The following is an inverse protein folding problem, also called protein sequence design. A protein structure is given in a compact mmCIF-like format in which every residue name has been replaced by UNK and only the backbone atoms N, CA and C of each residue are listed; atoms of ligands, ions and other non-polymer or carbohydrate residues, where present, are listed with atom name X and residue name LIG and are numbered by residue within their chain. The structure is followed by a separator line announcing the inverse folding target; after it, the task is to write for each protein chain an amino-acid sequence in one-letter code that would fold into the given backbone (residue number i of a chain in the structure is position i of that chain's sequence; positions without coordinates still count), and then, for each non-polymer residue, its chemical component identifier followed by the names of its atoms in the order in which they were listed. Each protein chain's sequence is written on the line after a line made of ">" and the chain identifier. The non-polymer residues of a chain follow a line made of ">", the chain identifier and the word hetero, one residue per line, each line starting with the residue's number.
data_IF_970263978663
#
_entry.id   IF_970263978663
#
_cell.length_a   1.000
_cell.length_b   1.000
_cell.length_c   1.000
_cell.angle_alpha   90.00
_cell.angle_beta   90.00
_cell.angle_gamma   90.00
#
_symmetry.space_group_name_H-M   'P 1'
#
loop_
_entity.id
_entity.type
_entity.pdbx_description
1 polymer ?
#
# COMPACT_ATOMS: atom_id res chain seq x y z
N UNK A 1 8.86 -12.40 4.25
CA UNK A 1 7.40 -12.41 3.75
C UNK A 1 7.39 -11.56 2.77
N UNK A 2 6.46 -11.85 1.64
CA UNK A 2 5.96 -10.69 0.60
C UNK A 2 4.11 -10.60 0.69
N UNK A 3 4.05 -8.95 1.01
CA UNK A 3 2.74 -9.21 1.21
C UNK A 3 2.08 -7.97 0.25
N UNK A 4 1.02 -7.82 -0.36
CA UNK A 4 0.35 -7.21 -0.90
C UNK A 4 -0.98 -6.84 -0.30
N UNK A 5 -1.00 -4.96 -0.20
CA UNK A 5 -1.95 -4.46 0.80
C UNK A 5 -2.31 -3.60 -0.62
N UNK A 6 -3.52 -3.68 -0.09
CA UNK A 6 -4.74 -2.79 -1.01
C UNK A 6 -5.38 -1.88 -0.69
N UNK A 7 -5.28 -0.71 -0.57
CA UNK A 7 -5.59 0.40 -0.12
C UNK A 7 -7.36 0.95 -1.55
N UNK A 8 -8.56 1.38 -0.74
CA UNK A 8 -9.48 1.71 -1.88
C UNK A 8 -10.31 3.26 -1.46
N UNK A 9 -9.90 3.79 -1.91
CA UNK A 9 -11.28 5.25 -1.68
C UNK A 9 -12.04 5.21 -2.54
N UNK A 10 -13.03 6.34 -2.35
CA UNK A 10 -13.88 6.92 -3.93
C UNK A 10 -13.19 8.48 -4.26
N UNK A 11 -12.82 8.41 -5.15
CA UNK A 11 -12.23 9.31 -6.04
C UNK A 11 -12.43 10.55 -5.58
N UNK A 12 -13.67 11.11 -4.73
CA UNK A 12 -14.22 11.91 -4.25
C UNK A 12 -13.39 12.35 -3.27
N UNK A 13 -13.23 11.69 -2.49
CA UNK A 13 -12.35 11.40 -1.15
C UNK A 13 -10.63 10.95 -1.35
N UNK A 14 -9.71 11.54 -2.74
CA UNK A 14 -8.63 11.22 -2.94
C UNK A 14 -7.93 12.21 -1.80
N UNK A 15 -6.88 11.85 -1.23
CA UNK A 15 -6.01 13.12 -0.25
C UNK A 15 -5.39 13.53 -1.28
N UNK A 16 -4.92 13.17 -2.41
CA UNK A 16 -4.35 14.09 -3.53
C UNK A 16 -4.95 15.21 -4.04
N UNK A 17 -5.95 15.10 -3.75
CA UNK A 17 -6.83 16.63 -4.05
C UNK A 17 -6.99 17.42 -2.62
N UNK A 18 -6.18 17.19 -1.63
CA UNK A 18 -6.37 18.24 -0.18
C UNK A 18 -4.77 18.10 0.69
N UNK A 19 -4.32 19.64 0.42
CA UNK A 19 -3.14 19.70 0.49
C UNK A 19 -2.67 19.03 2.27
N UNK A 20 -3.39 19.01 3.08
CA UNK A 20 -3.14 17.90 4.25
C UNK A 20 -2.81 16.59 3.83
N UNK A 21 -3.58 16.23 2.58
CA UNK A 21 -3.44 14.71 2.60
C UNK A 21 -2.44 14.16 1.31
N UNK A 22 -1.79 15.41 0.84
CA UNK A 22 -0.86 15.24 0.50
C UNK A 22 0.60 15.63 1.49
N UNK A 23 0.16 16.12 2.38
CA UNK A 23 1.50 16.31 3.06
C UNK A 23 1.43 14.73 3.78
N UNK A 24 0.63 13.87 4.68
CA UNK A 24 0.45 12.46 5.00
C UNK A 24 0.91 11.59 4.14
N UNK A 25 0.57 12.09 2.73
CA UNK A 25 1.13 10.75 1.96
C UNK A 25 2.13 10.40 1.72
N UNK A 26 3.20 12.21 1.58
CA UNK A 26 4.80 12.31 1.34
C UNK A 26 5.26 11.60 2.90
N UNK A 27 4.90 11.77 4.22
CA UNK A 27 5.04 11.95 5.15
C UNK A 27 5.59 10.06 5.53
N UNK A 28 3.94 9.55 5.07
CA UNK A 28 3.50 7.81 5.04
C UNK A 28 4.69 7.38 4.06
N UNK A 29 5.35 7.65 2.94
CA UNK A 29 5.92 7.28 2.36
C UNK A 29 7.50 7.64 2.24
N UNK A 30 7.99 8.61 2.85
CA UNK A 30 9.36 8.85 3.39
C UNK A 30 10.15 8.06 3.44
N UNK A 31 11.36 7.68 3.36
CA UNK A 31 12.44 7.16 3.41
C UNK A 31 12.56 6.45 5.00
N UNK A 32 12.97 7.35 5.67
CA UNK A 32 12.72 7.79 7.13
C UNK A 32 11.80 7.25 7.64
N UNK A 33 10.23 7.12 7.33
CA UNK A 33 9.12 6.64 7.87
C UNK A 33 8.96 5.05 8.04
N UNK A 34 9.36 4.30 6.47
CA UNK A 34 9.64 3.61 5.41
C UNK A 34 10.28 2.34 6.48
N UNK A 35 11.79 2.84 6.36
CA UNK A 35 12.84 2.52 7.43
C UNK A 35 12.50 2.72 8.47
N UNK A 36 11.81 3.22 9.65
CA UNK A 36 11.28 3.31 11.09
C UNK A 36 10.51 1.79 11.06
N UNK A 37 9.93 2.04 10.51
CA UNK A 37 8.60 0.62 10.14
C UNK A 37 9.45 -0.84 9.83
N UNK A 38 10.78 -0.72 9.41
CA UNK A 38 11.09 -2.26 9.41
C UNK A 38 10.54 -3.06 8.18
N UNK A 39 10.05 -2.00 7.19
CA UNK A 39 9.80 -2.55 6.08
C UNK A 39 10.55 -2.70 4.89
N UNK A 40 10.14 -3.10 3.51
CA UNK A 40 10.66 -2.86 2.25
C UNK A 40 9.79 -2.63 1.01
N UNK A 41 9.55 -1.80 0.79
CA UNK A 41 8.32 -1.14 -0.26
C UNK A 41 8.84 -1.89 -1.72
N UNK A 42 8.71 -2.55 -2.10
CA UNK A 42 8.76 -3.39 -3.34
C UNK A 42 8.41 -2.60 -4.70
N UNK A 43 7.10 -2.18 -4.68
CA UNK A 43 6.52 -1.43 -5.78
C UNK A 43 5.31 -0.88 -4.98
N UNK A 44 4.73 0.21 -5.93
CA UNK A 44 3.46 1.33 -5.65
C UNK A 44 2.81 1.19 -6.21
N UNK A 45 1.40 0.83 -7.05
CA UNK A 45 0.81 1.52 -8.51
C UNK A 45 -0.75 1.68 -7.86
N UNK A 46 -0.70 2.67 -8.68
CA UNK A 46 -2.40 3.45 -8.52
C UNK A 46 -3.32 3.32 -9.53
N UNK A 47 -4.62 2.88 -9.20
CA UNK A 47 -5.32 2.93 -10.05
C UNK A 47 -6.19 4.65 -9.67
N UNK A 48 -6.03 5.55 -10.78
CA UNK A 48 -7.00 6.27 -10.08
C UNK A 48 -7.87 7.21 -11.22
N UNK A 49 -9.08 6.64 -11.61
CA UNK A 49 -10.22 6.87 -12.86
C UNK A 49 -10.84 7.78 -12.07
N UNK A 50 -10.85 9.00 -12.74
CA UNK A 50 -11.98 10.59 -12.63
C UNK A 50 -13.14 10.33 -13.17
N UNK A 51 -13.72 9.46 -13.25
CA UNK A 51 -15.53 9.43 -13.72
C UNK A 51 -16.19 9.11 -12.47
N UNK A 52 -17.52 9.55 -12.87
CA UNK A 52 -18.17 9.95 -12.08
C UNK A 52 -18.32 7.96 -10.48
N UNK A 53 -18.51 8.65 -9.64
CA UNK A 53 -18.70 7.01 -8.84
C UNK A 53 -17.32 6.63 -8.75
N UNK A 54 -15.93 7.10 -9.59
CA UNK A 54 -14.81 5.89 -9.61
C UNK A 54 -14.40 5.98 -8.29
N UNK A 55 -13.78 4.60 -8.55
CA UNK A 55 -12.86 4.24 -7.25
C UNK A 55 -11.44 4.24 -7.16
N UNK A 56 -10.77 4.54 -6.58
CA UNK A 56 -8.94 4.49 -6.99
C UNK A 56 -8.56 3.19 -5.50
N UNK A 57 -7.76 2.83 -5.95
CA UNK A 57 -7.38 1.38 -5.72
C UNK A 57 -5.85 1.97 -5.59
N UNK A 58 -4.95 1.42 -4.80
CA UNK A 58 -3.40 1.89 -4.16
C UNK A 58 -3.03 0.12 -4.35
N UNK A 59 -1.87 -0.20 -4.49
CA UNK A 59 -1.20 -2.14 -4.06
C UNK A 59 -0.07 -1.41 -4.12
N UNK A 60 0.00 -2.21 -3.14
CA UNK A 60 1.38 -1.78 -2.39
C UNK A 60 2.14 -3.02 -2.05
N UNK A 61 3.07 -3.61 -3.11
CA UNK A 61 4.44 -4.77 -2.92
C UNK A 61 4.89 -5.07 -1.60
N UNK A 62 4.97 -5.57 -0.49
CA UNK A 62 5.90 -5.24 0.67
C UNK A 62 6.43 -6.31 1.29
N UNK A 63 7.56 -5.95 1.54
CA UNK A 63 8.19 -7.22 2.19
C UNK A 63 8.89 -7.10 3.54
N UNK A 64 7.80 -7.71 4.72
CA UNK A 64 8.18 -7.54 5.78
C UNK A 64 7.94 -8.76 6.68
N UNK A 65 8.52 -8.63 8.05
CA UNK A 65 8.44 -10.16 9.11
C UNK A 65 6.92 -10.94 9.22
N UNK A 66 5.99 -9.72 9.13
CA UNK A 66 4.48 -10.00 9.43
C UNK A 66 3.54 -9.13 9.01
N UNK A 67 2.40 -9.39 8.98
CA UNK A 67 1.38 -8.94 8.74
C UNK A 67 0.82 -6.98 9.71
N UNK A 68 1.38 -7.28 11.06
CA UNK A 68 0.99 -6.43 12.27
C UNK A 68 2.01 -5.25 11.38
N UNK A 69 3.27 -5.82 11.44
CA UNK A 69 4.04 -4.69 10.92
C UNK A 69 3.68 -4.00 10.10
N UNK A 70 2.87 -4.38 8.80
CA UNK A 70 2.32 -3.37 7.58
C UNK A 70 1.46 -2.82 8.05
N UNK A 71 0.61 -3.17 8.97
CA UNK A 71 -0.62 -2.38 9.82
C UNK A 71 -0.07 -1.24 10.59
N UNK A 72 0.78 -0.90 11.00
CA UNK A 72 1.44 -0.51 12.20
C UNK A 72 2.15 0.76 11.04
N UNK A 73 2.73 0.39 9.96
CA UNK A 73 3.08 1.55 8.62
C UNK A 73 1.91 2.43 8.21
N UNK A 74 1.08 1.77 7.96
CA UNK A 74 0.14 2.51 7.45
C UNK A 74 -0.60 3.44 8.32
N UNK A 75 -1.19 2.93 9.69
CA UNK A 75 -1.49 3.51 10.67
C UNK A 75 -3.24 3.31 10.78
N UNK A 76 -3.53 4.77 10.51
CA UNK A 76 -4.88 4.90 10.40
C UNK A 76 -5.97 4.30 9.03
N UNK A 77 -4.66 4.49 8.32
CA UNK A 77 -5.08 4.50 6.73
C UNK A 77 -6.01 2.55 6.78
N UNK A 78 -7.31 2.37 5.97
CA UNK A 78 -7.55 0.67 6.02
C UNK A 78 -7.04 0.30 4.89
N UNK A 79 -6.56 -1.07 4.99
CA UNK A 79 -5.88 -1.66 3.82
C UNK A 79 -5.93 -3.34 3.83
N UNK A 80 -6.83 -4.02 2.84
CA UNK A 80 -6.67 -5.31 2.92
C UNK A 80 -5.08 -5.88 2.78
N UNK A 81 -4.53 -6.41 3.64
CA UNK A 81 -3.13 -7.01 3.49
C UNK A 81 -2.86 -8.86 3.40
N UNK A 82 -2.49 -9.13 2.30
CA UNK A 82 -2.36 -10.60 1.90
C UNK A 82 -1.10 -10.83 1.84
N UNK A 83 -0.79 -12.22 2.52
CA UNK A 83 0.58 -12.57 1.94
C UNK A 83 0.61 -12.78 0.90
N UNK A 84 1.48 -13.22 -0.32
CA UNK A 84 1.59 -13.71 -1.65
C UNK A 84 3.12 -14.49 -1.88
N UNK A 85 3.21 -15.19 -2.88
CA UNK A 85 4.55 -16.07 -3.32
C UNK A 85 5.02 -15.43 -4.76
N UNK A 86 6.05 -15.22 -5.58
CA UNK A 86 6.63 -15.34 -6.25
C UNK A 86 6.25 -16.48 -6.72
N UNK A 87 5.56 -16.70 -8.43
CA UNK A 87 5.02 -17.73 -9.34
C UNK A 87 5.72 -18.57 -9.55
N UNK A 88 7.56 -18.00 -9.47
CA UNK A 88 8.71 -18.93 -9.23
C UNK A 88 8.96 -19.96 -8.42
N UNK A 89 7.99 -19.88 -7.14
CA UNK A 89 8.65 -20.53 -6.15
C UNK A 89 7.22 -21.51 -6.32
N UNK A 90 6.25 -20.87 -6.48
CA UNK A 90 5.00 -22.08 -6.95
C UNK A 90 5.12 -23.15 -8.08
N UNK A 91 5.96 -22.26 -8.94
CA UNK A 91 6.13 -23.37 -9.83
C UNK A 91 7.22 -24.52 -9.85
N UNK A 92 7.93 -24.41 -8.77
CA UNK A 92 8.96 -25.33 -8.49
C UNK A 92 7.82 -26.42 -7.97
N UNK A 93 6.71 -26.45 -8.17
CA UNK A 93 5.89 -27.48 -7.13
C UNK A 93 5.02 -28.14 -8.32
N UNK A 94 5.27 -27.73 -9.52
CA UNK A 94 4.52 -28.84 -10.81
C UNK A 94 4.99 -29.63 -11.41
#
# INVERSE_FOLDING_TARGET
>A
MLFVAEHTHPASECPMTMPSGKDMIKELFSEEHISNAGIELVGAYMSCPNDEGAIHKGYFIIEAVDEETIKNFFGPMKVEIREVKPFSEIAKTL
#
